data_IF_319530175516
#
_entry.id   IF_319530175516
#
_cell.length_a   1.000
_cell.length_b   1.000
_cell.length_c   1.000
_cell.angle_alpha   90.00
_cell.angle_beta   90.00
_cell.angle_gamma   90.00
#
_symmetry.space_group_name_H-M   'P 1'
#
loop_
_entity.id
_entity.type
_entity.pdbx_description
1 polymer ?
#
# COMPACT_ATOMS: atom_id res chain seq x y z
N UNK A 1 -8.33 8.56 24.48
CA UNK A 1 -7.58 9.36 23.40
C UNK A 1 -7.25 8.75 22.01
N UNK A 2 -8.30 8.58 20.97
CA UNK A 2 -7.94 8.40 19.19
C UNK A 2 -7.01 8.70 18.73
N UNK A 3 -5.77 8.59 18.50
CA UNK A 3 -4.83 8.62 17.88
C UNK A 3 -5.56 8.55 16.35
N UNK A 4 -5.99 7.76 16.03
CA UNK A 4 -6.21 7.41 14.65
C UNK A 4 -7.10 8.48 13.45
N UNK A 5 -7.81 9.15 14.30
CA UNK A 5 -8.62 10.27 13.62
C UNK A 5 -7.98 11.42 12.62
N UNK A 6 -6.95 12.01 13.18
CA UNK A 6 -5.90 13.39 12.54
C UNK A 6 -5.19 12.55 11.58
N UNK A 7 -4.55 11.46 12.12
CA UNK A 7 -3.72 11.29 10.58
C UNK A 7 -5.01 10.83 8.94
N UNK A 8 -5.67 9.72 9.80
CA UNK A 8 -6.43 9.27 8.67
C UNK A 8 -7.22 10.39 8.19
N UNK A 9 -7.92 11.55 8.34
CA UNK A 9 -8.09 12.99 8.09
C UNK A 9 -7.31 13.29 7.32
N UNK A 10 -5.97 13.24 7.62
CA UNK A 10 -5.22 14.34 6.84
C UNK A 10 -4.60 13.60 5.66
N UNK A 11 -4.87 12.01 5.71
CA UNK A 11 -4.12 11.19 4.34
C UNK A 11 -5.27 11.79 3.46
N UNK A 12 -6.62 11.36 3.67
CA UNK A 12 -8.05 11.49 2.76
C UNK A 12 -7.82 12.82 2.62
N UNK A 13 -7.65 13.99 3.24
CA UNK A 13 -8.01 15.29 3.12
C UNK A 13 -6.79 16.41 2.51
N UNK A 14 -5.76 15.64 2.57
CA UNK A 14 -4.66 16.32 2.68
C UNK A 14 -3.99 15.56 1.15
N UNK A 15 -3.79 14.18 1.44
CA UNK A 15 -2.95 13.67 0.54
C UNK A 15 -3.59 12.63 -0.73
N UNK A 16 -5.27 13.19 -0.81
CA UNK A 16 -5.68 12.49 -1.62
C UNK A 16 -5.85 10.70 -1.59
N UNK A 17 -5.84 10.31 -0.10
CA UNK A 17 -5.82 8.38 0.45
C UNK A 17 -6.87 8.08 0.11
N UNK A 18 -7.37 7.59 -1.13
CA UNK A 18 -8.57 6.70 -1.05
C UNK A 18 -8.03 5.16 -0.90
N UNK A 19 -6.85 4.82 -0.47
CA UNK A 19 -6.80 3.09 -0.41
C UNK A 19 -5.42 3.18 0.66
N UNK A 20 -4.57 2.26 0.83
CA UNK A 20 -3.90 1.79 1.73
C UNK A 20 -2.91 0.75 0.41
N UNK A 21 -1.40 0.69 0.85
CA UNK A 21 -0.17 2.24 1.36
C UNK A 21 -0.63 3.03 0.68
N UNK A 22 0.31 4.32 1.84
CA UNK A 22 0.30 5.79 1.28
C UNK A 22 1.59 5.93 1.79
N UNK A 23 2.41 6.21 1.35
CA UNK A 23 3.53 7.25 1.89
C UNK A 23 4.51 8.29 0.98
N UNK A 24 4.38 9.30 2.41
CA UNK A 24 5.14 10.51 2.20
C UNK A 24 6.24 10.44 2.26
N UNK A 25 7.12 10.23 1.29
CA UNK A 25 8.74 10.15 1.11
C UNK A 25 9.51 12.00 1.95
N UNK A 26 10.73 12.38 2.31
CA UNK A 26 11.32 13.66 2.33
C UNK A 26 10.97 14.53 1.28
N UNK A 27 10.75 14.17 0.04
CA UNK A 27 10.14 15.20 -1.04
C UNK A 27 9.09 15.77 -0.88
N UNK A 28 8.36 15.35 0.23
CA UNK A 28 7.04 15.95 0.08
C UNK A 28 6.02 15.91 -0.40
N UNK A 29 6.01 14.82 -1.58
CA UNK A 29 4.69 14.41 -2.46
C UNK A 29 4.25 12.96 -1.97
N UNK A 30 3.41 12.79 -1.74
CA UNK A 30 2.68 11.32 -1.12
C UNK A 30 2.29 10.20 -2.36
N UNK A 31 2.94 9.33 -2.71
CA UNK A 31 2.68 8.09 -3.33
C UNK A 31 1.79 6.99 -2.73
N UNK A 32 0.74 6.72 -3.88
CA UNK A 32 0.32 5.36 -3.46
C UNK A 32 1.22 4.26 -3.70
N UNK A 33 1.02 3.32 -2.70
CA UNK A 33 1.99 2.32 -2.71
C UNK A 33 2.94 2.34 -2.01
N UNK A 34 4.37 1.30 -2.25
CA UNK A 34 4.52 0.34 -3.23
C UNK A 34 3.70 -0.91 -2.40
N UNK A 35 2.74 -1.83 -3.46
CA UNK A 35 2.29 -2.39 -3.15
C UNK A 35 2.90 -3.83 -3.36
N UNK A 36 3.30 -4.59 -2.32
CA UNK A 36 4.35 -5.58 -2.96
C UNK A 36 4.30 -7.27 -1.59
N UNK A 37 4.22 -7.92 -2.15
CA UNK A 37 4.19 -9.55 -0.92
C UNK A 37 5.08 -10.27 -1.69
N UNK A 38 5.82 -10.73 -0.62
CA UNK A 38 6.23 -10.36 0.71
C UNK A 38 7.03 -9.32 0.84
N UNK A 39 6.97 -8.47 1.98
CA UNK A 39 7.59 -7.38 1.94
C UNK A 39 8.87 -7.69 1.26
N UNK A 40 10.12 -7.21 0.57
CA UNK A 40 11.48 -6.83 0.21
C UNK A 40 12.03 -6.74 2.14
N UNK A 41 13.52 -7.27 1.96
CA UNK A 41 14.13 -6.76 3.23
C UNK A 41 15.62 -6.71 2.55
N UNK A 42 16.56 -6.31 3.30
CA UNK A 42 18.12 -6.09 3.41
C UNK A 42 18.16 -4.94 2.23
N UNK A 43 19.23 -5.33 1.43
CA UNK A 43 19.33 -4.44 -0.11
C UNK A 43 18.16 -4.36 -1.06
N UNK A 44 17.05 -5.23 -1.31
CA UNK A 44 15.81 -5.60 -1.99
C UNK A 44 15.02 -4.00 -1.34
N UNK A 45 14.84 -4.01 0.37
CA UNK A 45 14.42 -2.97 0.52
C UNK A 45 14.61 -1.50 0.19
N UNK A 46 15.82 -1.47 0.30
CA UNK A 46 16.98 -0.12 0.09
C UNK A 46 16.36 0.06 -1.63
N UNK A 47 16.41 -0.76 -2.40
CA UNK A 47 16.69 -0.69 -3.92
C UNK A 47 14.89 0.07 -3.97
N UNK A 48 13.95 -0.81 -3.74
CA UNK A 48 12.70 -0.32 -3.37
C UNK A 48 12.43 1.33 -3.35
N UNK A 49 13.22 1.37 -2.36
CA UNK A 49 13.04 3.08 -1.85
C UNK A 49 13.42 3.73 -2.63
N UNK A 50 14.61 3.51 -3.21
CA UNK A 50 15.34 4.88 -4.33
C UNK A 50 14.27 4.82 -5.36
N UNK A 51 13.22 3.52 -5.89
CA UNK A 51 12.63 3.93 -7.09
C UNK A 51 10.97 4.55 -7.15
N UNK A 52 10.73 4.22 -5.29
CA UNK A 52 9.64 5.12 -4.83
C UNK A 52 9.98 6.81 -4.46
N UNK A 53 11.28 6.86 -4.35
CA UNK A 53 11.64 8.34 -3.97
C UNK A 53 12.05 9.09 -5.16
N UNK A 54 12.52 8.27 -6.71
CA UNK A 54 12.61 8.25 -7.85
C UNK A 54 11.12 9.24 -8.64
N UNK A 55 10.87 8.40 -8.09
CA UNK A 55 9.28 8.62 -8.76
C UNK A 55 8.43 10.33 -8.16
N UNK A 56 9.25 10.18 -7.03
CA UNK A 56 8.25 11.56 -6.21
C UNK A 56 9.17 12.93 -6.89
N UNK A 57 10.24 12.71 -7.67
CA UNK A 57 11.03 13.75 -8.39
C UNK A 57 10.18 14.17 -9.87
N UNK A 58 9.37 13.58 -10.28
CA UNK A 58 8.91 14.08 -11.18
C UNK A 58 7.39 15.06 -11.01
N UNK A 59 7.52 15.80 -11.32
CA UNK A 59 6.36 16.91 -11.13
C UNK A 59 4.90 16.18 -11.75
N UNK A 60 4.80 15.68 -12.85
CA UNK A 60 3.60 15.24 -13.64
C UNK A 60 3.62 13.67 -14.08
N UNK A 61 4.33 12.83 -13.03
CA UNK A 61 4.38 11.54 -13.00
C UNK A 61 3.31 11.08 -11.71
N UNK A 62 1.83 10.43 -12.31
CA UNK A 62 0.98 10.09 -11.68
C UNK A 62 0.67 8.19 -11.60
N UNK A 63 1.02 8.05 -12.51
CA UNK A 63 0.56 6.45 -12.27
C UNK A 63 1.91 5.32 -12.96
N UNK A 64 1.95 4.31 -11.91
CA UNK A 64 3.02 3.24 -13.20
C UNK A 64 2.33 1.85 -12.19
N UNK A 65 1.78 1.23 -12.81
CA UNK A 65 1.22 -0.19 -12.13
C UNK A 65 1.80 -1.18 -12.87
N UNK A 66 2.08 -2.42 -12.63
CA UNK A 66 2.11 -3.81 -13.00
C UNK A 66 0.69 -4.66 -12.80
N UNK A 67 0.00 -4.83 -14.52
CA UNK A 67 -1.37 -5.79 -14.10
C UNK A 67 -0.79 -7.10 -13.35
N UNK A 68 -1.60 -7.55 -12.19
CA UNK A 68 -1.83 -8.77 -11.75
C UNK A 68 -2.23 -9.73 -12.86
N UNK A 69 -1.33 -10.52 -13.03
CA UNK A 69 -1.83 -11.93 -13.34
C UNK A 69 -1.95 -13.55 -12.52
N UNK A 70 -3.27 -14.23 -13.59
CA UNK A 70 -3.78 -15.39 -12.32
C UNK A 70 -3.21 -15.69 -11.48
N UNK A 71 -1.67 -15.91 -11.88
CA UNK A 71 -0.58 -16.71 -11.11
C UNK A 71 0.27 -15.88 -10.00
N UNK A 72 -0.11 -14.60 -10.26
CA UNK A 72 -0.08 -13.42 -9.34
C UNK A 72 -1.18 -13.35 -8.05
N UNK A 73 -2.14 -13.49 -8.66
CA UNK A 73 -3.29 -13.91 -7.47
C UNK A 73 -3.31 -15.05 -6.62
N UNK A 74 -2.75 -16.10 -7.46
CA UNK A 74 -2.06 -17.46 -6.61
C UNK A 74 -1.42 -17.03 -5.72
N UNK A 75 -0.77 -16.60 -6.35
CA UNK A 75 1.10 -16.06 -4.94
C UNK A 75 0.47 -15.29 -4.41
N UNK A 76 -0.57 -14.33 -4.34
CA UNK A 76 -1.39 -13.54 -2.99
C UNK A 76 -1.97 -14.03 -2.17
N UNK A 77 -2.77 -14.93 -2.77
CA UNK A 77 -3.83 -15.89 -1.52
C UNK A 77 -2.96 -16.89 -0.73
N UNK A 78 -1.73 -17.68 -1.34
CA UNK A 78 -0.96 -18.12 -0.64
C UNK A 78 -0.11 -17.63 0.80
N UNK A 79 0.10 -16.47 0.17
CA UNK A 79 1.41 -15.17 1.01
C UNK A 79 0.00 -15.15 2.55
N UNK A 80 -1.04 -14.99 1.81
CA UNK A 80 -1.93 -14.39 2.80
C UNK A 80 -2.57 -15.76 3.91
N UNK A 81 -2.28 -16.82 3.21
CA UNK A 81 -3.01 -18.35 3.76
C UNK A 81 -2.85 -18.59 5.50
N UNK A 82 -1.81 -18.74 6.00
CA UNK A 82 -1.70 -18.32 7.43
C UNK A 82 -2.75 -17.24 8.11
N UNK A 83 -2.74 -15.81 7.75
CA UNK A 83 -3.59 -15.40 8.25
C UNK A 83 -4.60 -15.61 8.03
N UNK A 84 -5.32 -15.67 7.18
CA UNK A 84 -6.85 -16.68 6.90
C UNK A 84 -7.32 -17.55 7.59
N UNK A 85 -6.21 -18.72 7.77
CA UNK A 85 -6.63 -19.73 8.49
C UNK A 85 -6.27 -19.60 10.32
N UNK A 86 -5.70 -18.97 10.31
CA UNK A 86 -5.62 -18.02 12.17
C UNK A 86 -6.48 -17.34 12.71
N UNK A 87 -7.54 -16.90 11.38
CA UNK A 87 -8.97 -15.93 11.80
C UNK A 87 -9.76 -17.20 12.58
N UNK A 88 -10.27 -16.11 13.85
CA UNK A 88 -11.40 -16.70 14.40
C UNK A 88 -12.71 -16.12 14.37
N UNK A 89 -12.61 -14.72 13.78
CA UNK A 89 -13.83 -13.69 14.02
C UNK A 89 -14.47 -13.63 12.31
N UNK A 90 -15.46 -13.38 12.11
CA UNK A 90 -16.47 -13.75 11.28
C UNK A 90 -16.20 -12.46 10.08
N UNK A 91 -15.98 -12.42 9.36
CA UNK A 91 -16.16 -10.78 8.12
C UNK A 91 -17.50 -10.69 7.92
N UNK A 92 -17.87 -9.49 8.73
CA UNK A 92 -19.17 -8.72 7.60
C UNK A 92 -18.34 -7.53 6.67
N UNK A 93 -18.70 -7.80 5.86
CA UNK A 93 -19.06 -7.70 4.73
C UNK A 93 -19.56 -6.45 4.51
N UNK A 94 -20.01 -5.50 4.93
CA UNK A 94 -20.93 -4.19 4.73
C UNK A 94 -20.82 -4.46 2.65
N UNK A 95 -21.82 -4.17 2.19
CA UNK A 95 -21.77 -3.36 1.01
C UNK A 95 -21.44 -2.39 0.82
N UNK A 96 -20.50 -1.93 0.29
CA UNK A 96 -20.35 -0.47 -0.43
C UNK A 96 -21.60 0.05 -1.74
N UNK A 97 -22.27 0.67 -0.75
CA UNK A 97 -22.84 1.63 -1.77
C UNK A 97 -22.42 2.56 -2.87
#
# INVERSE_FOLDING_TARGET
>A
MPLCAPDHDNAVQQLGGFGVPIIVPATGRAVFGPVIVPAPTGDDAVRLWQLVRGMAEFPHFYELKVPKTPDDMTHIANSFNPYLRAREWQTVQNPAL
#
